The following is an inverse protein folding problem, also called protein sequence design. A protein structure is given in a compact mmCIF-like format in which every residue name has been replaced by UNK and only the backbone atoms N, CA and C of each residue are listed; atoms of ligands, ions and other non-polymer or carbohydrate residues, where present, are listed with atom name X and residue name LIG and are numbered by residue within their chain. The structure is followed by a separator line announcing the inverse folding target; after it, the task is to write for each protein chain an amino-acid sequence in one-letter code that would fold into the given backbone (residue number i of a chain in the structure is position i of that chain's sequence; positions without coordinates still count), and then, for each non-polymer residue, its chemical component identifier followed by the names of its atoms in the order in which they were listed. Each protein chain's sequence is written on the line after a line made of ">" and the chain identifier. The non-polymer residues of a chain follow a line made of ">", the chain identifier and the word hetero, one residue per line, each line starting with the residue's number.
data_IF_313575118402
#
_entry.id   IF_313575118402
#
_cell.length_a   1.000
_cell.length_b   1.000
_cell.length_c   1.000
_cell.angle_alpha   90.00
_cell.angle_beta   90.00
_cell.angle_gamma   90.00
#
_symmetry.space_group_name_H-M   'P 1'
#
loop_
_entity.id
_entity.type
_entity.pdbx_description
1 polymer ?
#
# COMPACT_ATOMS: atom_id res chain seq x y z
N UNK A 1 6.54 5.69 22.75
CA UNK A 1 5.14 6.82 22.64
C UNK A 1 4.18 5.34 22.50
N UNK A 2 3.04 5.34 23.43
CA UNK A 2 2.11 4.22 23.02
C UNK A 2 1.71 4.26 21.03
N UNK A 3 2.10 5.39 20.73
CA UNK A 3 0.78 5.62 19.39
C UNK A 3 1.98 5.61 18.32
N UNK A 4 2.99 5.11 18.73
CA UNK A 4 4.29 5.50 17.82
C UNK A 4 4.23 3.95 16.72
N UNK A 5 4.11 3.37 15.61
CA UNK A 5 4.67 2.58 14.57
C UNK A 5 5.71 2.39 14.43
N UNK A 6 6.67 1.23 14.67
CA UNK A 6 7.71 0.88 13.47
C UNK A 6 7.59 0.72 12.27
N UNK A 7 8.43 0.88 11.47
CA UNK A 7 7.93 1.08 10.12
C UNK A 7 8.97 -0.23 9.15
N UNK A 8 8.44 -1.24 8.73
CA UNK A 8 9.33 -2.80 7.98
C UNK A 8 8.51 -2.65 6.79
N UNK A 9 9.54 -2.74 6.28
CA UNK A 9 9.36 -3.23 5.03
C UNK A 9 8.67 -5.14 4.59
N UNK A 10 7.75 -5.02 3.40
CA UNK A 10 7.10 -6.33 3.20
C UNK A 10 7.98 -7.18 2.42
N UNK A 11 9.32 -7.25 2.55
CA UNK A 11 10.56 -7.68 1.92
C UNK A 11 10.24 -9.25 2.59
N UNK A 12 10.57 -10.58 2.02
CA UNK A 12 10.71 -11.99 2.66
C UNK A 12 11.77 -12.02 4.26
N UNK A 13 12.99 -10.83 4.20
CA UNK A 13 13.33 -11.05 5.83
C UNK A 13 12.49 -9.86 5.99
N UNK A 14 11.43 -8.90 6.02
CA UNK A 14 10.79 -8.35 6.65
C UNK A 14 9.41 -8.74 6.90
N UNK A 15 8.68 -10.01 6.65
CA UNK A 15 7.84 -10.78 7.00
C UNK A 15 8.06 -11.43 8.40
N UNK A 16 9.03 -12.40 8.91
CA UNK A 16 9.26 -12.40 10.04
C UNK A 16 9.64 -11.73 11.09
N UNK A 17 10.09 -10.53 10.81
CA UNK A 17 10.07 -9.84 11.84
C UNK A 17 8.77 -8.88 11.83
N UNK A 18 8.27 -8.52 11.01
CA UNK A 18 6.49 -8.04 11.21
C UNK A 18 6.26 -8.47 12.24
N UNK A 19 6.06 -10.28 12.02
CA UNK A 19 5.32 -11.47 12.65
C UNK A 19 5.57 -11.42 14.68
N UNK A 20 7.29 -10.90 14.50
CA UNK A 20 7.63 -11.48 15.73
C UNK A 20 7.44 -9.67 16.91
N UNK A 21 7.47 -8.72 16.11
CA UNK A 21 7.25 -7.59 16.78
C UNK A 21 5.62 -7.21 16.78
N UNK A 22 4.55 -7.99 16.05
CA UNK A 22 3.30 -8.22 16.32
C UNK A 22 2.79 -8.84 17.62
N UNK A 23 3.71 -9.88 17.48
CA UNK A 23 3.91 -10.79 18.93
C UNK A 23 4.38 -10.37 19.96
N UNK A 24 5.06 -9.40 20.14
CA UNK A 24 5.92 -8.57 21.14
C UNK A 24 4.82 -7.11 21.43
N UNK A 25 3.56 -7.29 20.88
CA UNK A 25 2.54 -5.94 21.28
C UNK A 25 3.45 -4.61 20.68
N UNK A 26 4.22 -4.56 19.47
CA UNK A 26 4.80 -3.66 18.96
C UNK A 26 3.82 -3.35 17.64
N UNK A 27 3.26 -2.23 17.66
CA UNK A 27 2.50 -1.28 16.88
C UNK A 27 3.22 -1.53 15.23
N UNK A 28 3.34 -2.23 14.19
CA UNK A 28 3.83 -1.67 12.73
C UNK A 28 3.13 -0.93 11.44
N UNK A 29 4.11 -0.41 10.93
CA UNK A 29 3.43 0.08 9.83
C UNK A 29 4.19 -1.17 8.82
N UNK A 30 3.24 -1.44 8.20
CA UNK A 30 3.93 -1.99 7.19
C UNK A 30 3.82 -1.73 5.64
N UNK A 31 5.69 -1.32 4.84
CA UNK A 31 5.15 -0.73 3.93
C UNK A 31 6.05 -1.68 2.41
N UNK A 32 5.95 -0.95 1.69
CA UNK A 32 6.36 -1.08 -0.04
C UNK A 32 5.67 -2.50 -0.37
N UNK A 33 4.50 -2.66 -0.03
CA UNK A 33 3.73 -3.83 -0.43
C UNK A 33 2.82 -3.12 -1.74
N UNK A 34 3.10 -4.31 -2.92
CA UNK A 34 2.81 -3.61 -4.59
C UNK A 34 1.52 -4.56 -4.98
N UNK A 35 1.39 -5.47 -4.51
CA UNK A 35 0.78 -6.94 -5.42
C UNK A 35 0.03 -7.17 -3.94
N UNK A 36 -1.19 -8.32 -4.63
CA UNK A 36 -1.78 -9.21 -3.48
C UNK A 36 -1.02 -10.18 -3.13
N UNK A 37 0.36 -10.55 -3.63
CA UNK A 37 1.07 -11.41 -2.73
C UNK A 37 1.82 -11.02 -1.87
N UNK A 38 2.42 -9.72 -2.00
CA UNK A 38 2.97 -9.10 -0.81
C UNK A 38 1.85 -9.18 0.34
N UNK A 39 0.45 -8.36 0.22
CA UNK A 39 -0.53 -8.01 0.76
C UNK A 39 -1.12 -9.46 1.51
N UNK A 40 -0.86 -10.76 0.72
CA UNK A 40 -1.07 -12.24 1.80
C UNK A 40 0.01 -12.21 2.65
N UNK A 41 0.98 -12.48 2.49
CA UNK A 41 2.36 -12.36 3.41
C UNK A 41 2.13 -11.59 4.52
N UNK A 42 2.01 -9.84 4.41
CA UNK A 42 1.62 -9.70 5.45
C UNK A 42 0.56 -9.40 6.34
N UNK A 43 -0.64 -9.91 5.85
CA UNK A 43 -1.68 -10.14 6.66
C UNK A 43 -1.57 -11.58 6.91
N UNK A 44 -1.41 -12.35 6.78
CA UNK A 44 -0.90 -13.95 7.21
C UNK A 44 0.40 -13.41 8.23
N UNK A 45 1.38 -12.64 8.17
CA UNK A 45 2.33 -12.56 9.14
C UNK A 45 1.92 -12.32 10.47
N UNK A 46 0.78 -10.73 10.28
CA UNK A 46 0.07 -10.10 11.48
C UNK A 46 -0.89 -11.09 11.98
N UNK A 47 -1.63 -11.77 11.39
CA UNK A 47 -2.41 -12.88 12.21
C UNK A 47 -1.77 -13.95 12.72
N UNK A 48 -0.49 -14.15 12.75
CA UNK A 48 0.41 -15.36 13.70
C UNK A 48 0.72 -14.51 14.33
N UNK A 49 0.90 -13.19 14.70
CA UNK A 49 1.73 -12.23 15.29
C UNK A 49 0.79 -11.78 16.47
N UNK A 50 -0.56 -11.77 16.13
CA UNK A 50 -1.34 -11.49 17.10
C UNK A 50 -1.97 -12.75 17.93
N UNK A 51 -1.64 -14.51 16.99
CA UNK A 51 -1.58 -15.63 17.75
C UNK A 51 -0.81 -15.46 19.21
N UNK A 52 0.16 -14.96 18.85
CA UNK A 52 1.45 -15.07 19.72
C UNK A 52 1.03 -13.67 20.98
N UNK A 53 0.44 -12.64 21.01
CA UNK A 53 0.74 -11.24 21.45
C UNK A 53 0.00 -11.55 22.57
N UNK A 54 1.18 -11.15 23.58
CA UNK A 54 0.38 -11.42 25.44
C UNK A 54 -1.14 -10.97 24.87
N UNK A 55 -0.83 -9.13 24.57
CA UNK A 55 -2.43 -8.68 25.19
C UNK A 55 -2.53 -7.84 23.67
N UNK A 56 -3.05 -8.66 22.96
CA UNK A 56 -3.63 -8.01 21.34
C UNK A 56 -4.17 -7.12 21.05
N UNK A 57 -5.07 -6.30 21.95
CA UNK A 57 -5.87 -5.26 22.56
C UNK A 57 -4.57 -3.77 22.48
N UNK A 58 -3.52 -3.91 22.38
CA UNK A 58 -2.47 -3.03 22.51
C UNK A 58 -1.46 -2.68 21.32
N UNK A 59 -2.11 -3.88 19.95
CA UNK A 59 -1.58 -3.58 18.79
C UNK A 59 -2.31 -2.91 17.84
N UNK A 60 -1.98 -2.03 17.11
CA UNK A 60 -2.13 -1.16 16.36
C UNK A 60 -0.96 -1.34 15.00
N UNK A 61 -1.49 -2.02 13.85
CA UNK A 61 -1.03 -2.11 12.44
C UNK A 61 -1.89 -1.94 11.53
N UNK A 62 -0.81 -1.51 10.25
CA UNK A 62 -1.26 -0.75 8.86
C UNK A 62 -0.65 -1.86 7.94
N UNK A 63 -1.77 -1.79 6.84
CA UNK A 63 -0.63 -2.47 5.97
C UNK A 63 -0.62 -1.41 4.50
N UNK A 64 0.63 -0.73 4.21
CA UNK A 64 0.91 0.55 3.59
C UNK A 64 1.35 -0.01 1.80
N UNK A 65 0.06 0.12 1.21
CA UNK A 65 0.10 -0.53 -0.26
C UNK A 65 0.19 0.71 -1.19
N UNK A 66 0.95 0.50 -1.63
CA UNK A 66 1.73 1.77 -2.90
C UNK A 66 0.84 1.93 -4.07
N UNK A 67 0.26 2.67 -4.33
CA UNK A 67 -0.78 2.67 -5.73
C UNK A 67 -0.02 3.51 -7.00
N UNK A 68 0.53 5.04 -6.83
CA UNK A 68 0.73 5.80 -8.23
C UNK A 68 1.68 5.20 -8.66
N UNK A 69 2.81 4.10 -7.97
CA UNK A 69 4.49 3.88 -8.79
C UNK A 69 3.86 2.60 -9.54
N UNK A 70 2.53 1.95 -9.39
CA UNK A 70 1.96 0.98 -10.16
C UNK A 70 1.48 1.30 -11.44
N UNK A 71 0.91 2.54 -11.46
CA UNK A 71 0.09 3.11 -12.62
C UNK A 71 1.75 3.41 -13.66
N UNK A 72 2.74 4.52 -12.86
CA UNK A 72 3.79 4.94 -13.51
C UNK A 72 4.67 4.07 -14.18
N UNK A 73 4.66 2.37 -13.63
CA UNK A 73 5.22 2.06 -13.94
C UNK A 73 4.77 0.82 -15.02
N UNK A 74 3.20 0.85 -15.38
CA UNK A 74 2.68 0.41 -16.14
C UNK A 74 1.95 0.65 -17.38
N UNK A 75 1.89 1.77 -16.92
CA UNK A 75 1.80 3.04 -18.34
C UNK A 75 2.72 3.10 -18.92
N UNK A 76 4.02 2.78 -18.78
CA UNK A 76 5.45 2.92 -19.41
C UNK A 76 5.36 1.70 -20.29
N UNK A 77 4.90 0.21 -19.87
CA UNK A 77 5.25 -0.44 -20.74
C UNK A 77 3.59 -0.50 -21.25
N UNK A 78 2.40 -0.04 -21.20
CA UNK A 78 1.21 0.02 -21.84
C UNK A 78 1.22 1.28 -23.23
N UNK A 79 2.44 2.44 -23.08
CA UNK A 79 2.60 3.05 -24.11
C UNK A 79 3.35 2.39 -24.72
N UNK A 80 3.89 1.89 -24.94
CA UNK A 80 5.00 0.93 -25.70
C UNK A 80 4.64 -0.15 -26.58
N UNK A 81 2.96 -0.61 -26.39
CA UNK A 81 1.82 -1.28 -26.96
C UNK A 81 0.86 -0.50 -28.05
N UNK A 82 1.00 0.86 -27.33
CA UNK A 82 0.11 1.31 -28.31
C UNK A 82 -1.19 1.81 -28.47
N UNK A 83 -2.22 1.15 -29.26
CA UNK A 83 -3.71 1.45 -29.13
C UNK A 83 -4.29 0.15 -28.26
N UNK A 84 -3.38 -1.01 -28.27
CA UNK A 84 -3.41 -1.93 -27.04
C UNK A 84 -3.84 -1.78 -25.69
N UNK A 85 -2.82 -0.81 -25.66
CA UNK A 85 -2.42 -0.45 -24.45
C UNK A 85 -3.27 1.02 -23.97
N UNK A 86 -3.70 1.41 -24.74
CA UNK A 86 -4.68 2.89 -24.41
C UNK A 86 -5.71 2.88 -23.52
N UNK A 87 -6.27 1.78 -23.26
CA UNK A 87 -7.88 1.34 -22.85
C UNK A 87 -7.60 1.40 -21.40
N UNK A 88 -6.31 1.11 -21.12
CA UNK A 88 -5.82 0.21 -19.00
C UNK A 88 -4.77 1.69 -18.75
N UNK A 89 -4.41 2.79 -19.34
CA UNK A 89 -3.73 3.81 -18.91
C UNK A 89 -4.23 3.97 -17.57
N UNK A 90 -3.92 4.34 -16.59
CA UNK A 90 -4.26 5.41 -15.75
C UNK A 90 -5.17 4.45 -14.41
N UNK A 91 -5.44 2.80 -14.59
CA UNK A 91 -7.13 2.13 -14.25
C UNK A 91 -6.17 1.07 -13.60
N UNK A 92 -5.18 0.38 -13.79
CA UNK A 92 -4.29 -0.56 -12.83
C UNK A 92 -4.03 -0.31 -11.57
N UNK A 93 -3.78 0.58 -11.33
CA UNK A 93 -3.36 0.83 -9.45
C UNK A 93 -4.77 1.01 -8.67
N UNK A 94 -5.54 1.31 -9.40
CA UNK A 94 -6.87 1.49 -8.70
C UNK A 94 -7.58 0.33 -8.86
N UNK A 95 -7.72 -0.49 -10.02
CA UNK A 95 -7.71 -1.84 -9.91
C UNK A 95 -7.38 -2.86 -9.19
N UNK A 96 -6.17 -3.01 -8.83
CA UNK A 96 -5.31 -4.00 -8.10
C UNK A 96 -5.54 -3.52 -6.66
N UNK A 97 -5.33 -2.18 -5.90
CA UNK A 97 -6.32 -2.01 -4.79
C UNK A 97 -7.20 -2.18 -4.34
N UNK A 98 -8.35 -2.36 -5.14
CA UNK A 98 -10.27 -2.75 -5.26
C UNK A 98 -9.67 -3.98 -4.98
N UNK A 99 -9.38 -4.90 -5.60
CA UNK A 99 -8.99 -6.82 -5.58
C UNK A 99 -8.51 -6.67 -4.61
N UNK A 100 -7.57 -6.06 -4.00
CA UNK A 100 -6.77 -5.97 -3.00
C UNK A 100 -7.79 -6.02 -1.20
N UNK A 101 -8.25 -5.11 -1.33
CA UNK A 101 -9.38 -4.58 -0.69
C UNK A 101 -10.81 -5.77 -0.33
N UNK A 102 -10.63 -6.05 -1.26
CA UNK A 102 -11.62 -7.79 -0.99
C UNK A 102 -10.96 -8.69 -0.21
N UNK A 103 -9.80 -8.82 -0.43
CA UNK A 103 -8.97 -9.65 0.45
C UNK A 103 -8.89 -9.25 1.26
N UNK A 104 -9.03 -7.97 1.54
CA UNK A 104 -9.22 -6.96 2.64
C UNK A 104 -10.60 -7.91 3.76
N UNK A 105 -11.54 -7.89 3.19
CA UNK A 105 -12.85 -7.65 3.32
C UNK A 105 -12.91 -9.60 3.99
N UNK A 106 -12.72 -10.18 3.28
CA UNK A 106 -12.44 -11.70 3.17
C UNK A 106 -11.96 -12.05 5.03
N UNK A 107 -10.68 -11.06 4.84
CA UNK A 107 -9.67 -11.66 5.97
C UNK A 107 -10.12 -10.87 7.13
N UNK A 108 -10.49 -9.30 7.22
CA UNK A 108 -10.42 -8.65 8.64
C UNK A 108 -12.22 -7.70 8.33
N UNK A 109 -13.18 -9.01 7.69
CA UNK A 109 -14.68 -8.13 7.61
C UNK A 109 -15.04 -8.50 8.63
N UNK A 110 -16.41 -8.90 8.79
CA UNK A 110 -17.25 -8.77 9.98
C UNK A 110 -16.89 -9.85 10.94
N UNK A 111 -16.69 -11.21 10.23
CA UNK A 111 -15.87 -12.09 11.29
C UNK A 111 -15.01 -12.20 11.93
N UNK A 112 -13.96 -10.76 11.75
CA UNK A 112 -12.76 -11.08 12.30
C UNK A 112 -12.65 -10.98 14.06
N UNK A 113 -13.64 -10.24 14.39
CA UNK A 113 -13.76 -9.75 16.27
C UNK A 113 -14.08 -11.35 16.85
N UNK A 114 -15.08 -12.15 16.00
CA UNK A 114 -15.37 -13.35 16.38
C UNK A 114 -14.39 -14.80 16.27
N UNK A 115 -13.73 -14.15 14.95
CA UNK A 115 -12.38 -15.57 15.43
C UNK A 115 -11.09 -14.96 15.84
N UNK A 116 -10.70 -14.08 15.69
CA UNK A 116 -9.48 -13.39 16.59
C UNK A 116 -9.74 -12.50 18.09
N UNK A 117 -11.12 -12.68 18.58
CA UNK A 117 -11.47 -12.11 19.97
C UNK A 117 -10.48 -12.33 20.59
N UNK A 118 -10.19 -10.90 21.64
CA UNK A 118 -8.78 -10.73 22.81
C UNK A 118 -9.06 -9.08 22.48
N UNK A 119 -9.92 -8.17 21.68
CA UNK A 119 -10.17 -7.39 21.79
C UNK A 119 -8.53 -7.03 20.38
N UNK A 120 -8.42 -7.94 19.58
CA UNK A 120 -7.36 -7.76 18.34
C UNK A 120 -8.27 -6.38 17.35
N UNK A 121 -7.27 -5.56 16.89
CA UNK A 121 -7.60 -4.78 15.96
C UNK A 121 -8.02 -5.23 13.95
N UNK A 122 -8.45 -5.30 13.45
CA UNK A 122 -8.22 -5.29 11.89
C UNK A 122 -7.22 -4.64 11.30
N UNK A 123 -5.95 -5.32 11.12
CA UNK A 123 -5.00 -4.57 10.15
C UNK A 123 -5.19 -3.57 9.07
N UNK A 124 -5.36 -2.27 9.27
CA UNK A 124 -6.00 -1.80 8.46
C UNK A 124 -5.21 -1.44 6.88
N UNK A 125 -5.67 -1.65 5.70
CA UNK A 125 -4.95 -1.00 4.70
C UNK A 125 -4.86 0.55 4.89
N UNK A 126 -3.28 0.63 4.52
CA UNK A 126 -3.09 2.02 4.16
C UNK A 126 -2.53 2.09 2.51
N UNK A 127 -3.60 3.07 1.76
CA UNK A 127 -2.50 3.73 1.02
C UNK A 127 -1.93 4.81 0.81
N UNK A 128 -0.42 4.37 0.24
CA UNK A 128 0.26 5.49 0.03
C UNK A 128 1.09 5.48 -1.47
N UNK A 129 1.88 6.59 -1.28
CA UNK A 129 2.04 7.24 -2.68
C UNK A 129 0.87 7.39 -3.17
N UNK A 130 -0.26 8.67 -3.18
CA UNK A 130 -1.63 8.64 -3.54
C UNK A 130 -1.64 9.95 -3.95
N UNK A 131 -0.63 10.32 -4.19
CA UNK A 131 -0.89 11.73 -5.56
C UNK A 131 0.08 11.25 -6.66
N UNK A 132 -1.40 12.00 -7.59
CA UNK A 132 -1.30 11.59 -9.37
C UNK A 132 0.74 11.92 -9.81
N UNK A 133 1.11 11.28 -10.55
CA UNK A 133 2.26 11.41 -11.43
C UNK A 133 2.10 12.20 -12.41
N UNK A 134 1.05 11.81 -13.41
CA UNK A 134 0.78 11.69 -14.65
C UNK A 134 -0.62 13.27 -14.67
N UNK A 135 -0.26 14.36 -15.47
CA UNK A 135 -0.90 15.66 -15.14
C UNK A 135 -1.97 15.11 -16.05
N UNK A 136 -1.97 14.15 -17.26
CA UNK A 136 -3.10 14.04 -18.00
C UNK A 136 -4.48 13.23 -17.28
N UNK A 137 -4.14 13.07 -15.51
CA UNK A 137 -5.21 12.45 -14.53
C UNK A 137 -5.44 13.49 -13.70
N UNK A 138 -6.87 13.21 -13.14
CA UNK A 138 -7.16 13.84 -11.72
C UNK A 138 -6.27 13.78 -11.18
N UNK A 139 -5.66 15.26 -10.25
CA UNK A 139 -4.72 15.14 -9.07
C UNK A 139 -4.88 14.31 -8.06
N UNK A 140 -6.14 14.13 -7.61
CA UNK A 140 -7.13 13.18 -7.07
C UNK A 140 -7.76 12.16 -6.88
N UNK A 141 -7.46 11.72 -8.35
CA UNK A 141 -7.70 10.39 -8.54
C UNK A 141 -7.61 9.22 -7.80
N UNK A 142 -6.71 9.08 -7.31
CA UNK A 142 -5.96 7.77 -6.17
C UNK A 142 -6.77 7.55 -5.02
N UNK A 143 -6.84 9.54 -4.24
CA UNK A 143 -7.68 9.84 -3.26
C UNK A 143 -9.17 9.24 -3.31
N UNK A 144 -9.98 9.76 -4.21
CA UNK A 144 -11.15 9.65 -5.01
C UNK A 144 -11.53 8.01 -4.92
N UNK A 145 -11.07 7.30 -5.92
CA UNK A 145 -11.32 5.87 -6.21
C UNK A 145 -10.19 5.05 -5.19
N UNK A 146 -10.09 5.38 -3.90
CA UNK A 146 -9.98 3.84 -3.35
C UNK A 146 -9.90 4.88 -1.45
N UNK A 147 -11.15 5.57 -1.30
CA UNK A 147 -12.50 5.56 0.07
C UNK A 147 -12.69 4.43 0.01
N UNK A 148 -13.03 3.77 1.56
CA UNK A 148 -13.84 2.88 2.26
C UNK A 148 -13.57 2.73 3.32
N UNK A 149 -14.44 1.97 4.36
CA UNK A 149 -14.43 1.81 5.25
C UNK A 149 -13.37 0.99 5.94
N UNK A 150 -12.34 1.49 6.90
CA UNK A 150 -11.64 1.21 7.74
C UNK A 150 -10.21 1.06 7.08
N UNK A 151 -10.40 1.78 6.28
CA UNK A 151 -8.47 2.02 5.24
C UNK A 151 -8.27 3.27 6.11
N UNK A 152 -7.07 3.36 5.41
CA UNK A 152 -6.23 4.73 5.70
C UNK A 152 -5.57 4.99 4.54
N UNK A 153 -5.04 6.69 4.11
CA UNK A 153 -4.87 7.28 3.09
C UNK A 153 -3.59 8.13 3.38
N UNK A 154 -2.38 7.78 3.24
CA UNK A 154 -1.63 9.02 3.80
C UNK A 154 -1.17 9.53 2.10
N UNK A 155 -1.44 11.23 2.87
CA UNK A 155 -1.40 11.86 1.28
C UNK A 155 -0.04 12.96 1.75
N UNK A 156 0.30 13.36 0.64
CA UNK A 156 1.32 14.57 1.05
C UNK A 156 0.41 15.77 0.98
N UNK A 157 0.86 16.93 1.40
CA UNK A 157 0.05 18.02 1.40
C UNK A 157 -0.58 18.46 0.38
N UNK A 158 0.23 18.46 -0.66
CA UNK A 158 -0.73 19.13 -2.15
C UNK A 158 -1.57 18.44 -2.09
N UNK A 159 -1.49 17.05 -2.09
CA UNK A 159 -2.71 16.19 -2.38
C UNK A 159 -4.08 16.00 -1.51
N UNK A 160 -3.47 16.19 -0.17
CA UNK A 160 -4.66 16.76 0.83
C UNK A 160 -5.59 17.93 0.60
N UNK A 161 -4.05 18.93 -0.05
CA UNK A 161 -4.95 20.35 -0.49
C UNK A 161 -5.75 20.60 -1.29
N UNK A 162 -5.66 19.45 -2.52
CA UNK A 162 -6.51 19.74 -3.96
C UNK A 162 -8.21 19.10 -3.24
N UNK A 163 -7.37 17.96 -2.53
CA UNK A 163 -8.93 17.07 -2.39
C UNK A 163 -9.58 17.57 -1.25
N UNK A 164 -9.66 18.58 -1.21
CA UNK A 164 -10.13 19.47 0.46
C UNK A 164 -10.72 21.06 -0.23
N UNK A 165 -9.84 21.08 -1.97
CA UNK A 165 -10.81 22.17 -2.54
C UNK A 165 -11.55 21.76 -3.43
N UNK A 166 -11.66 20.52 -4.07
CA UNK A 166 -12.45 20.01 -5.36
C UNK A 166 -12.93 18.58 -4.99
N UNK A 167 -12.46 17.97 -3.53
CA UNK A 167 -12.72 16.33 -4.02
C UNK A 167 -13.81 16.10 -4.05
N UNK A 168 -14.52 14.59 -3.72
CA UNK A 168 -15.30 14.25 -3.67
C UNK A 168 -15.44 12.57 -2.68
N UNK A 169 -16.02 12.88 -1.58
CA UNK A 169 -16.27 11.52 -0.35
C UNK A 169 -17.06 10.75 -0.78
N UNK A 170 -16.94 9.55 -1.55
CA UNK A 170 -17.84 8.49 -1.66
C UNK A 170 -16.99 7.32 -0.90
N UNK A 171 -17.57 6.57 -0.04
CA UNK A 171 -17.75 6.02 1.30
C UNK A 171 -17.48 4.12 0.29
N UNK A 172 -18.46 4.37 -0.83
CA UNK A 172 -18.48 3.02 -1.61
C UNK A 172 -17.27 2.60 -2.78
N UNK A 173 -16.41 3.86 -3.02
CA UNK A 173 -15.69 3.99 -4.31
C UNK A 173 -14.86 2.51 -4.24
N UNK A 174 -14.56 1.76 -2.87
CA UNK A 174 -13.56 0.40 -2.78
C UNK A 174 -14.52 -0.57 -3.33
N UNK A 175 -15.87 -0.56 -3.34
CA UNK A 175 -16.81 -1.72 -3.22
C UNK A 175 -18.02 -1.78 -4.49
N UNK A 176 -17.58 -0.49 -5.27
CA UNK A 176 -17.95 -0.48 -5.84
C UNK A 176 -17.22 -0.61 -7.74
N UNK A 177 -17.79 -1.16 -8.59
CA UNK A 177 -17.59 -1.83 -10.13
C UNK A 177 -15.86 -2.79 -9.34
N UNK A 178 -16.09 -3.99 -8.98
CA UNK A 178 -15.31 -4.36 -8.36
C UNK A 178 -15.11 -5.59 -9.73
N UNK A 179 -16.03 -5.85 -9.91
CA UNK A 179 -16.25 -6.80 -11.70
C UNK A 179 -14.96 -6.24 -12.49
N UNK A 180 -15.80 -5.07 -12.67
CA UNK A 180 -14.67 -3.95 -13.86
C UNK A 180 -13.33 -3.68 -13.24
N UNK A 181 -12.42 -4.02 -11.81
CA UNK A 181 -11.28 -4.11 -11.39
C UNK A 181 -10.90 -5.70 -12.01
N UNK A 182 -11.64 -6.47 -11.55
CA UNK A 182 -10.94 -7.77 -11.96
C UNK A 182 -10.42 -7.68 -13.27
N UNK A 183 -11.92 -7.62 -14.25
CA UNK A 183 -11.57 -7.84 -15.89
C UNK A 183 -10.43 -6.27 -16.24
N UNK A 184 -10.31 -5.73 -15.92
CA UNK A 184 -8.41 -4.69 -16.08
C UNK A 184 -7.38 -5.22 -15.76
N UNK A 185 -7.56 -6.34 -14.79
CA UNK A 185 -6.21 -6.73 -14.81
C UNK A 185 -6.46 -7.86 -15.18
N UNK A 186 -7.32 -8.47 -15.85
CA UNK A 186 -7.38 -10.06 -16.51
C UNK A 186 -7.06 -9.08 -18.19
N UNK A 187 -7.34 -8.24 -18.40
CA UNK A 187 -7.26 -7.37 -19.92
C UNK A 187 -5.69 -6.92 -19.82
N UNK A 188 -4.98 -6.31 -18.78
CA UNK A 188 -3.53 -6.53 -18.84
C UNK A 188 -2.79 -7.52 -18.68
N UNK A 189 -2.99 -8.74 -17.91
CA UNK A 189 -2.34 -9.94 -18.51
C UNK A 189 -2.48 -10.30 -19.97
N UNK A 190 -3.70 -10.52 -20.70
CA UNK A 190 -3.91 -10.88 -21.91
C UNK A 190 -3.29 -9.42 -23.14
N UNK A 191 -2.89 -8.59 -22.67
CA UNK A 191 -2.30 -7.62 -23.76
C UNK A 191 -0.23 -8.13 -23.26
N UNK A 192 -0.16 -8.60 -22.31
CA UNK A 192 0.87 -9.36 -22.05
C UNK A 192 1.89 -8.60 -20.93
N UNK A 193 1.09 -7.75 -20.34
CA UNK A 193 2.12 -6.61 -19.29
C UNK A 193 1.47 -7.96 -18.07
N UNK A 194 3.23 -7.79 -17.33
CA UNK A 194 3.24 -9.23 -16.50
C UNK A 194 3.26 -8.28 -15.00
N UNK A 195 2.39 -8.14 -14.66
CA UNK A 195 1.71 -7.09 -13.08
C UNK A 195 2.99 -7.63 -11.81
N UNK A 196 3.23 -8.70 -11.64
CA UNK A 196 3.45 -9.34 -10.37
C UNK A 196 5.24 -9.32 -10.76
N UNK A 197 5.86 -9.22 -12.25
CA UNK A 197 7.34 -8.82 -12.09
C UNK A 197 7.08 -7.48 -11.48
N UNK A 198 6.02 -6.64 -12.60
CA UNK A 198 6.21 -5.06 -12.40
C UNK A 198 6.57 -5.06 -10.63
N UNK A 199 5.32 -5.17 -9.86
CA UNK A 199 5.58 -4.92 -8.55
C UNK A 199 6.41 -5.65 -7.97
N UNK A 200 7.04 -6.77 -7.75
CA UNK A 200 8.28 -7.42 -7.47
C UNK A 200 9.14 -6.35 -7.73
N UNK A 201 9.68 -6.14 -8.77
CA UNK A 201 10.70 -5.00 -9.65
C UNK A 201 10.34 -3.74 -8.74
N UNK A 202 9.22 -3.32 -8.52
CA UNK A 202 9.12 -2.16 -7.79
C UNK A 202 9.41 -2.33 -6.08
N UNK A 203 9.32 -3.18 -5.74
CA UNK A 203 9.80 -3.51 -3.85
C UNK A 203 11.06 -3.52 -4.03
N UNK A 204 11.89 -4.24 -5.04
CA UNK A 204 13.09 -3.68 -5.08
C UNK A 204 14.06 -2.73 -5.30
N UNK A 205 13.59 -1.84 -6.15
CA UNK A 205 13.58 -0.58 -6.27
C UNK A 205 13.08 0.88 -5.35
N UNK A 206 12.09 -0.13 -4.48
CA UNK A 206 11.70 0.47 -3.33
C UNK A 206 12.84 0.68 -2.16
N UNK A 207 13.05 -0.92 -2.13
CA UNK A 207 13.87 -1.04 -0.94
C UNK A 207 15.72 0.01 -1.42
N UNK A 208 16.33 0.10 -2.50
CA UNK A 208 16.99 0.53 -3.29
C UNK A 208 17.10 2.30 -2.59
N UNK A 209 15.71 2.83 -3.19
CA UNK A 209 15.25 3.88 -3.32
C UNK A 209 15.42 4.65 -1.38
N UNK A 210 15.19 3.54 -0.42
CA UNK A 210 15.38 4.05 0.57
C UNK A 210 16.03 4.32 1.52
N UNK A 211 17.54 3.03 1.11
CA UNK A 211 18.41 3.28 1.18
C UNK A 211 19.17 4.66 0.88
N UNK A 212 19.29 4.30 -0.34
CA UNK A 212 19.80 5.78 -1.32
C UNK A 212 19.40 7.52 -0.46
N UNK A 213 17.78 6.67 0.09
CA UNK A 213 17.62 8.17 0.44
C UNK A 213 18.26 8.65 2.51
N UNK A 214 18.55 7.35 2.79
CA UNK A 214 19.14 7.22 4.09
C UNK A 214 20.60 7.65 4.08
N UNK A 215 21.57 7.14 3.28
CA UNK A 215 23.16 7.51 2.96
C UNK A 215 22.96 8.59 2.27
N UNK A 216 22.47 9.17 2.06
CA UNK A 216 22.11 10.86 1.52
C UNK A 216 21.46 12.22 2.79
N UNK A 217 21.24 11.37 3.68
CA UNK A 217 20.78 11.78 5.36
C UNK A 217 21.90 11.78 6.20
N UNK A 218 22.74 10.71 6.18
CA UNK A 218 24.25 10.44 7.10
C UNK A 218 25.27 11.22 6.63
N UNK A 219 25.09 11.12 5.22
CA UNK A 219 25.98 12.28 4.33
C UNK A 219 25.77 13.57 4.79
N UNK A 220 24.76 14.27 4.71
CA UNK A 220 24.56 15.64 4.99
C UNK A 220 24.57 15.88 6.42
N UNK A 221 24.64 14.61 7.77
CA UNK A 221 25.05 14.86 8.51
C UNK A 221 26.22 14.92 9.28
N UNK A 222 27.10 13.87 8.22
CA UNK A 222 28.86 14.20 8.29
C UNK A 222 29.43 15.39 7.61
N UNK A 223 28.50 15.94 6.43
CA UNK A 223 29.23 17.46 6.33
C UNK A 223 28.66 18.55 7.44
N UNK A 224 27.42 18.69 7.35
CA UNK A 224 27.04 19.80 8.91
C UNK A 224 27.79 19.02 10.03
N UNK A 225 28.44 17.89 10.21
CA UNK A 225 29.30 17.82 11.51
C UNK A 225 30.69 18.13 11.50
N UNK A 226 31.17 17.93 10.08
CA UNK A 226 32.44 18.46 9.88
C UNK A 226 32.50 20.00 9.49
N UNK A 227 31.45 21.32 9.04
CA UNK A 227 31.32 21.96 9.22
C UNK A 227 31.76 22.83 10.27
N UNK A 228 30.92 21.87 11.35
CA UNK A 228 31.52 23.09 12.60
C UNK A 228 32.18 22.38 13.70
N UNK A 229 33.05 21.32 13.27
CA UNK A 229 34.62 21.43 14.08
C UNK A 229 35.83 21.76 13.38
#
# INVERSE_FOLDING_TARGET
>A
RPNLMIKVPATEAGIPAIETLIGENINVNVTLMFSMDHYEAVSHAYLRGIEKAADPSRVASVASFFVSRVDTAVDNQLAELGAAGAPLLGKVAIANAKVTYQRYLELFGDDFEAEWGKGAFPQRLLWASTGTKNPAYSDIMYVEGLIGHNTVNTLPPATLDAFADHGSADVAALVEDVDDAYAVLEQLEAVGVDLDAITDQLQTDGVQAFIDAFDGLLGAIKEKRSALV
#
